data_IF_464831932316
#
_entry.id   IF_464831932316
#
_cell.length_a   1.000
_cell.length_b   1.000
_cell.length_c   1.000
_cell.angle_alpha   90.00
_cell.angle_beta   90.00
_cell.angle_gamma   90.00
#
_symmetry.space_group_name_H-M   'P 1'
#
loop_
_entity.id
_entity.type
_entity.pdbx_description
1 polymer ?
#
# COMPACT_ATOMS: atom_id res chain seq x y z
N UNK A 1 2.55 -16.52 5.88
CA UNK A 1 1.67 -15.23 6.15
C UNK A 1 1.64 -14.91 7.70
N UNK A 2 1.92 -14.23 8.52
CA UNK A 2 1.76 -14.26 10.31
C UNK A 2 0.60 -12.74 10.34
N UNK A 3 0.79 -11.94 9.75
CA UNK A 3 -0.64 -10.81 9.48
C UNK A 3 -1.98 -11.40 9.81
N UNK A 4 -2.67 -10.17 10.36
CA UNK A 4 -4.23 -10.42 10.62
C UNK A 4 -4.95 -11.20 9.03
N UNK A 5 -4.23 -10.67 8.20
CA UNK A 5 -5.04 -11.40 6.92
C UNK A 5 -5.08 -12.47 6.71
N UNK A 6 -3.90 -13.40 6.97
CA UNK A 6 -3.75 -14.74 7.60
C UNK A 6 -4.84 -15.58 8.28
N UNK A 7 -5.34 -14.91 8.77
CA UNK A 7 -6.61 -15.36 10.31
C UNK A 7 -8.02 -14.54 9.76
N UNK A 8 -7.91 -14.27 8.61
CA UNK A 8 -9.65 -13.58 8.54
C UNK A 8 -10.38 -14.11 7.10
N UNK A 9 -11.64 -14.13 7.49
CA UNK A 9 -12.72 -14.60 6.29
C UNK A 9 -12.49 -13.47 5.20
N UNK A 10 -12.07 -14.29 4.25
CA UNK A 10 -12.36 -13.33 2.68
C UNK A 10 -13.78 -12.92 2.51
N UNK A 11 -14.72 -11.43 2.39
CA UNK A 11 -15.73 -11.17 2.89
C UNK A 11 -17.16 -11.22 0.91
N UNK A 12 -16.01 -11.61 0.14
CA UNK A 12 -16.27 -12.10 -1.20
C UNK A 12 -16.78 -13.52 -1.32
N UNK A 13 -15.98 -14.61 -0.52
CA UNK A 13 -16.24 -15.99 -0.89
C UNK A 13 -16.20 -16.82 0.71
N UNK A 14 -16.55 -15.81 1.28
CA UNK A 14 -16.48 -16.50 3.03
C UNK A 14 -15.55 -17.72 3.10
N UNK A 15 -14.63 -17.81 2.28
CA UNK A 15 -13.29 -19.17 2.84
C UNK A 15 -12.28 -18.15 3.72
N UNK A 16 -11.11 -18.56 3.91
CA UNK A 16 -10.19 -18.30 4.64
C UNK A 16 -9.52 -17.48 3.38
N UNK A 17 -8.82 -15.82 3.89
CA UNK A 17 -7.91 -15.47 2.94
C UNK A 17 -7.02 -16.42 2.35
N UNK A 18 -6.29 -16.35 1.55
CA UNK A 18 -5.60 -17.02 0.72
C UNK A 18 -4.68 -16.20 -0.36
N UNK A 19 -2.71 -16.93 -0.70
CA UNK A 19 -2.48 -15.68 -1.32
C UNK A 19 -3.30 -15.09 -2.68
N UNK A 20 -3.52 -15.70 -3.58
CA UNK A 20 -4.20 -15.70 -4.58
C UNK A 20 -5.58 -14.42 -4.46
N UNK A 21 -5.76 -14.50 -3.75
CA UNK A 21 -6.85 -13.01 -3.11
C UNK A 21 -6.20 -11.41 -3.19
N UNK A 22 -4.79 -11.62 -3.09
CA UNK A 22 -4.28 -10.42 -3.45
C UNK A 22 -3.35 -10.25 -4.59
N UNK A 23 -2.35 -11.54 -4.57
CA UNK A 23 -1.50 -11.69 -5.56
C UNK A 23 -1.88 -12.03 -7.06
N UNK A 24 -2.96 -12.79 -7.08
CA UNK A 24 -3.58 -13.18 -7.82
C UNK A 24 -2.38 -14.91 -8.74
N UNK A 25 -3.23 -15.55 -9.45
CA UNK A 25 -2.58 -16.61 -9.80
C UNK A 25 -1.11 -17.03 -10.84
N UNK A 26 -0.03 -17.16 -10.24
CA UNK A 26 1.22 -17.25 -10.64
C UNK A 26 0.67 -18.28 -12.23
N UNK A 27 1.59 -17.66 -13.56
CA UNK A 27 1.57 -18.44 -14.57
C UNK A 27 2.43 -19.58 -14.67
N UNK A 28 2.71 -20.21 -16.05
CA UNK A 28 3.84 -21.27 -16.03
C UNK A 28 5.10 -20.19 -16.23
N UNK A 29 5.43 -18.87 -16.52
CA UNK A 29 6.17 -18.60 -16.74
C UNK A 29 6.68 -17.41 -15.41
N UNK A 30 5.98 -17.86 -14.50
CA UNK A 30 6.31 -16.77 -12.98
C UNK A 30 7.68 -16.50 -12.94
N UNK A 31 8.28 -17.54 -13.30
CA UNK A 31 9.75 -17.85 -12.54
C UNK A 31 11.17 -17.15 -13.68
N UNK A 32 10.21 -16.49 -14.69
CA UNK A 32 11.33 -15.69 -16.26
C UNK A 32 10.91 -13.98 -15.66
N UNK A 33 10.04 -13.93 -14.13
CA UNK A 33 9.70 -12.43 -13.82
C UNK A 33 8.67 -11.31 -14.53
N UNK A 34 8.00 -12.44 -15.05
CA UNK A 34 6.57 -11.88 -15.53
C UNK A 34 5.82 -11.81 -15.02
N UNK A 35 5.31 -10.11 -15.63
CA UNK A 35 4.44 -9.67 -14.25
C UNK A 35 2.86 -10.52 -14.75
N UNK A 36 2.82 -11.54 -13.86
CA UNK A 36 1.42 -12.41 -13.37
C UNK A 36 0.86 -12.48 -12.16
N UNK A 37 1.06 -11.62 -11.43
CA UNK A 37 1.04 -11.26 -9.60
C UNK A 37 1.18 -10.51 -9.61
N UNK A 38 0.42 -9.90 -8.63
CA UNK A 38 0.38 -8.31 -8.11
C UNK A 38 1.49 -8.47 -7.40
N UNK A 39 2.12 -7.03 -7.61
CA UNK A 39 3.68 -6.63 -6.69
C UNK A 39 3.26 -5.64 -5.81
N UNK A 40 3.08 -5.17 -4.93
CA UNK A 40 2.39 -3.77 -4.12
C UNK A 40 3.78 -2.72 -4.35
N UNK A 41 4.90 -3.33 -4.01
CA UNK A 41 6.04 -2.72 -3.75
C UNK A 41 6.48 -2.14 -5.47
N UNK A 42 5.88 -2.71 -6.73
CA UNK A 42 6.70 -2.66 -7.80
C UNK A 42 5.95 -1.22 -7.89
N UNK A 43 6.95 0.07 -8.55
CA UNK A 43 6.36 0.98 -8.85
C UNK A 43 6.38 1.30 -10.66
N UNK A 44 6.14 0.14 -10.79
CA UNK A 44 5.74 0.24 -12.23
C UNK A 44 4.54 -0.16 -12.55
N UNK A 45 3.98 -0.96 -11.19
CA UNK A 45 2.37 -1.57 -11.19
C UNK A 45 1.75 -0.29 -10.97
N UNK A 46 0.58 0.29 -12.00
CA UNK A 46 -0.25 1.56 -11.21
C UNK A 46 -0.56 1.53 -10.62
N UNK A 47 -0.24 2.74 -9.66
CA UNK A 47 -1.38 2.35 -8.19
C UNK A 47 -2.71 2.19 -7.80
N UNK A 48 -3.76 2.51 -8.97
CA UNK A 48 -4.95 2.01 -9.10
C UNK A 48 -5.44 0.40 -9.11
N UNK A 49 -4.25 0.12 -9.58
CA UNK A 49 -4.21 -1.48 -9.98
C UNK A 49 -3.61 -2.54 -8.18
N UNK A 50 -3.01 -1.41 -7.46
CA UNK A 50 -2.43 -1.87 -6.09
C UNK A 50 -3.14 -1.51 -5.50
N UNK A 51 -4.22 -1.12 -5.33
CA UNK A 51 -4.45 -0.33 -4.25
C UNK A 51 -6.34 -1.03 -4.63
N UNK A 52 -6.74 -1.46 -6.07
CA UNK A 52 -7.59 -1.84 -6.42
C UNK A 52 -8.04 -3.26 -5.81
N UNK A 53 -6.63 -3.57 -5.49
CA UNK A 53 -6.90 -5.61 -4.54
C UNK A 53 -7.27 -5.06 -3.47
N UNK A 54 -6.65 -4.25 -2.48
CA UNK A 54 -6.95 -3.93 -1.04
C UNK A 54 -8.90 -3.73 -1.40
N UNK A 55 -9.20 -2.63 -2.48
CA UNK A 55 -10.40 -2.53 -2.36
C UNK A 55 -11.35 -3.45 -2.82
N UNK A 56 -11.14 -4.03 -3.43
CA UNK A 56 -12.01 -5.88 -3.56
C UNK A 56 -12.78 -5.80 -2.86
N UNK A 57 -11.70 -6.03 -1.53
CA UNK A 57 -12.74 -6.37 -0.24
C UNK A 57 -12.86 -5.40 0.82
N UNK A 58 -12.07 -4.33 1.07
CA UNK A 58 -12.61 -3.08 1.80
C UNK A 58 -12.52 -2.00 1.14
N UNK A 59 -14.25 -1.22 1.68
CA UNK A 59 -15.16 -0.16 1.26
C UNK A 59 -14.28 0.96 1.61
N UNK A 60 -14.35 2.06 0.96
CA UNK A 60 -13.84 3.28 1.50
C UNK A 60 -14.59 4.06 1.98
N UNK A 61 -16.00 4.04 2.60
CA UNK A 61 -16.68 4.35 3.13
C UNK A 61 -16.16 4.30 4.66
N UNK A 62 -15.71 2.99 4.99
CA UNK A 62 -15.61 2.50 6.17
C UNK A 62 -14.03 2.67 6.20
N UNK A 63 -13.48 2.72 5.43
CA UNK A 63 -11.90 3.43 5.37
C UNK A 63 -11.89 4.80 6.21
N UNK A 64 -12.70 5.48 5.33
CA UNK A 64 -12.51 7.04 6.00
C UNK A 64 -13.21 6.74 7.14
N UNK A 65 -14.44 6.31 7.41
CA UNK A 65 -14.73 6.31 9.15
C UNK A 65 -13.62 6.41 10.13
N UNK A 66 -13.02 4.69 9.57
CA UNK A 66 -11.60 4.17 10.55
C UNK A 66 -10.86 5.46 10.85
N UNK A 67 -10.11 6.15 10.01
CA UNK A 67 -9.39 7.01 9.76
C UNK A 67 -9.74 7.97 8.40
N UNK A 68 -9.89 8.95 8.39
CA UNK A 68 -10.16 10.18 7.38
C UNK A 68 -9.11 10.20 6.27
N UNK A 69 -7.86 10.24 6.74
CA UNK A 69 -6.77 10.18 5.98
C UNK A 69 -6.50 9.09 4.72
N UNK A 70 -7.31 7.75 4.88
CA UNK A 70 -7.52 7.10 3.92
C UNK A 70 -7.93 7.55 2.44
N UNK A 71 -8.96 8.72 2.70
CA UNK A 71 -9.96 8.78 1.41
C UNK A 71 -8.49 9.98 1.03
N UNK A 72 -8.02 10.54 1.19
CA UNK A 72 -6.88 11.86 0.13
C UNK A 72 -5.40 10.48 -0.06
N UNK A 73 -4.99 9.45 0.12
CA UNK A 73 -4.41 8.85 0.11
C UNK A 73 -4.42 7.87 -0.91
N UNK A 74 -5.75 7.18 -0.55
CA UNK A 74 -6.08 5.86 -1.68
C UNK A 74 -6.15 6.08 -3.14
N UNK A 75 -5.60 7.39 -4.08
CA UNK A 75 -5.35 7.75 -5.22
C UNK A 75 -3.94 8.29 -5.83
N UNK A 76 -2.97 8.60 -4.28
CA UNK A 76 -1.72 9.43 -4.33
C UNK A 76 -0.48 8.37 -3.65
N UNK A 77 -0.85 7.22 -2.99
CA UNK A 77 0.41 6.74 -2.42
C UNK A 77 -0.63 5.12 -2.73
N UNK A 78 0.87 3.98 -2.15
CA UNK A 78 0.21 2.48 -2.16
C UNK A 78 -0.12 2.35 -0.67
N UNK A 79 -0.96 1.68 -0.41
CA UNK A 79 -1.69 1.27 0.62
C UNK A 79 -0.27 0.58 1.49
N UNK A 80 0.73 -0.10 0.97
CA UNK A 80 1.83 -0.55 1.64
C UNK A 80 2.56 -0.05 2.06
N UNK A 81 2.71 1.73 1.65
CA UNK A 81 3.82 2.46 1.80
C UNK A 81 3.57 2.91 3.64
N UNK A 82 2.04 2.88 4.18
CA UNK A 82 2.23 2.73 5.99
C UNK A 82 2.17 1.01 6.26
N UNK A 83 1.14 0.50 5.34
CA UNK A 83 1.06 -1.29 6.08
C UNK A 83 1.69 -2.10 5.74
N UNK A 84 1.92 -3.01 6.90
CA UNK A 84 2.98 -4.23 6.90
C UNK A 84 1.91 -6.01 6.47
N UNK A 85 1.80 -6.41 5.50
CA UNK A 85 0.81 -7.20 5.94
C UNK A 85 1.06 -8.49 5.96
N UNK A 86 2.70 -8.96 5.82
CA UNK A 86 3.20 -10.31 6.01
C UNK A 86 4.10 -10.66 7.54
N UNK A 87 3.88 -9.04 8.21
CA UNK A 87 4.58 -9.08 9.52
C UNK A 87 3.52 -9.50 10.32
N UNK A 88 3.52 -10.27 11.70
CA UNK A 88 3.62 -10.93 12.94
C UNK A 88 2.40 -9.39 13.08
N UNK A 89 3.43 -8.73 13.23
CA UNK A 89 2.69 -7.16 14.03
C UNK A 89 2.30 -6.19 13.14
N UNK A 90 1.17 -5.49 12.25
CA UNK A 90 0.85 -4.46 11.83
C UNK A 90 1.27 -3.00 12.72
N UNK A 91 2.70 -2.26 11.30
CA UNK A 91 2.83 -1.09 12.37
C UNK A 91 1.66 0.00 12.51
N UNK A 92 0.64 0.19 11.53
CA UNK A 92 -0.37 0.77 12.14
C UNK A 92 -1.48 0.10 12.81
N UNK A 93 -1.50 -0.56 13.42
CA UNK A 93 -2.28 -1.32 14.26
C UNK A 93 -1.70 -0.80 15.87
N UNK A 94 -2.14 -0.29 16.76
CA UNK A 94 -1.63 0.47 17.87
C UNK A 94 -0.71 1.19 17.94
N UNK A 95 -0.98 1.67 16.85
CA UNK A 95 0.21 2.93 16.34
C UNK A 95 -0.31 4.39 17.50
N UNK A 96 0.47 4.71 18.55
CA UNK A 96 0.26 6.21 19.01
C UNK A 96 0.20 7.34 18.09
N UNK A 97 -0.67 8.38 18.99
CA UNK A 97 -1.20 9.39 18.55
C UNK A 97 -0.03 10.09 17.95
N UNK A 98 1.06 10.57 18.67
CA UNK A 98 2.13 10.91 18.61
C UNK A 98 2.90 10.31 16.97
N UNK A 99 3.27 9.22 17.21
CA UNK A 99 3.77 8.22 16.20
C UNK A 99 3.11 8.59 14.83
N UNK A 100 1.88 8.09 14.57
CA UNK A 100 0.81 8.47 13.58
C UNK A 100 0.99 9.82 12.95
N UNK A 101 1.37 10.91 13.88
CA UNK A 101 1.67 11.97 13.23
C UNK A 101 3.14 12.08 12.79
N UNK A 102 3.55 11.86 13.67
CA UNK A 102 4.99 11.98 13.05
C UNK A 102 5.06 11.06 11.18
N UNK A 103 4.51 10.13 11.29
CA UNK A 103 4.27 9.77 9.80
C UNK A 103 4.08 10.58 8.70
N UNK A 104 2.92 11.21 8.91
CA UNK A 104 2.40 12.60 8.36
C UNK A 104 3.49 13.18 7.99
N UNK A 105 4.53 13.48 9.40
CA UNK A 105 5.27 14.57 9.03
C UNK A 105 6.84 14.39 8.09
N UNK A 106 6.85 13.12 8.17
CA UNK A 106 8.07 12.66 7.82
C UNK A 106 7.91 12.62 6.36
N UNK A 107 6.96 11.53 5.85
CA UNK A 107 6.80 11.61 4.77
C UNK A 107 6.29 12.84 3.65
N UNK A 108 5.70 14.04 4.25
CA UNK A 108 5.45 15.04 3.30
C UNK A 108 6.47 16.24 3.40
N UNK A 109 7.48 15.94 4.50
CA UNK A 109 8.89 16.96 4.58
C UNK A 109 9.73 16.16 3.40
N UNK A 110 9.61 15.03 3.28
CA UNK A 110 10.04 14.48 2.28
C UNK A 110 9.82 14.85 0.91
N UNK A 111 8.44 14.75 0.85
CA UNK A 111 7.88 15.22 -0.83
C UNK A 111 8.84 16.36 -0.81
N UNK A 112 8.32 17.74 -0.01
CA UNK A 112 8.37 18.74 -0.26
C UNK A 112 10.35 19.28 -0.37
N UNK A 113 11.44 18.54 0.25
CA UNK A 113 12.70 18.41 0.14
C UNK A 113 12.85 18.39 -1.30
N UNK A 114 12.40 16.49 -1.74
CA UNK A 114 12.55 16.09 -3.51
C UNK A 114 12.33 17.30 -4.48
N UNK A 115 10.50 17.88 -3.68
CA UNK A 115 10.55 18.98 -5.01
C UNK A 115 11.26 19.67 -5.31
N UNK A 116 11.82 20.54 -4.03
CA UNK A 116 13.11 21.78 -4.21
C UNK A 116 14.22 21.26 -4.78
N UNK A 117 14.51 20.05 -4.87
CA UNK A 117 15.61 19.55 -5.34
C UNK A 117 15.50 18.87 -6.67
N UNK A 118 14.39 18.99 -7.06
CA UNK A 118 14.54 18.52 -8.45
C UNK A 118 13.88 19.70 -8.97
N UNK A 119 13.36 21.00 -8.54
CA UNK A 119 13.48 22.26 -9.59
C UNK A 119 14.64 23.30 -8.84
N UNK A 120 15.47 22.55 -8.21
CA UNK A 120 17.15 23.34 -8.40
C UNK A 120 17.87 22.56 -9.38
N UNK A 121 17.73 21.42 -9.69
CA UNK A 121 18.91 20.44 -10.56
C UNK A 121 18.27 20.67 -12.04
N UNK A 122 17.47 22.10 -12.57
CA UNK A 122 17.25 22.79 -13.90
C UNK A 122 18.47 23.99 -13.71
N UNK A 123 18.94 24.16 -12.73
CA UNK A 123 20.57 24.70 -13.12
C UNK A 123 21.92 24.19 -13.19
N UNK A 124 21.79 23.58 -14.39
CA UNK A 124 23.75 24.13 -14.57
C UNK A 124 24.11 23.26 -15.19
N UNK A 125 23.94 23.77 -16.76
CA UNK A 125 24.95 22.75 -18.19
C UNK A 125 25.40 24.52 -18.53
N UNK A 126 26.43 24.65 -18.74
CA UNK A 126 27.50 25.78 -19.29
C UNK A 126 26.63 25.20 -20.88
#
# INVERSE_FOLDING_TARGET
MHGKHASVVNPNNLGPVTCTNCHGNPSARHREGVNDVMVFTDENMPLEQRNGVCLSCHEPDNLRKTFWAHDVHVTKTACTNCHQLHTATEPMMGISDKARIGLCVDCHSQQHAEKAASVSGVKESP
#
